data_IF_763936806941
#
_entry.id   IF_763936806941
#
_cell.length_a   1.000
_cell.length_b   1.000
_cell.length_c   1.000
_cell.angle_alpha   90.00
_cell.angle_beta   90.00
_cell.angle_gamma   90.00
#
_symmetry.space_group_name_H-M   'P 1'
#
loop_
_entity.id
_entity.type
_entity.pdbx_description
1 polymer ?
#
# COMPACT_ATOMS: atom_id res chain seq x y z
N UNK A 1 17.84 11.03 22.77
CA UNK A 1 18.57 9.65 23.38
C UNK A 1 18.35 9.50 24.32
N UNK A 2 17.83 8.63 25.11
CA UNK A 2 18.36 8.10 26.28
C UNK A 2 19.87 7.24 26.27
N UNK A 3 20.70 8.27 26.95
CA UNK A 3 22.08 7.97 27.06
C UNK A 3 22.36 6.96 28.26
N UNK A 4 22.52 5.39 27.91
CA UNK A 4 22.76 4.74 28.45
C UNK A 4 22.17 3.06 28.35
N UNK A 5 21.81 2.87 27.81
CA UNK A 5 21.07 1.37 27.94
C UNK A 5 22.60 0.63 27.71
N UNK A 6 23.61 0.21 28.89
CA UNK A 6 24.65 -1.21 28.32
C UNK A 6 23.87 -2.40 27.13
N UNK A 7 24.51 -2.69 26.42
CA UNK A 7 23.91 -3.47 25.49
C UNK A 7 24.17 -4.72 26.71
N UNK A 8 23.25 -5.83 26.46
CA UNK A 8 23.18 -6.96 26.96
C UNK A 8 24.93 -8.10 26.52
N UNK A 9 25.68 -8.52 27.55
CA UNK A 9 26.60 -9.10 27.07
C UNK A 9 26.97 -10.51 25.92
N UNK A 10 25.45 -11.28 26.38
CA UNK A 10 25.18 -12.44 25.62
C UNK A 10 24.97 -11.83 24.03
N UNK A 11 24.55 -10.82 23.49
CA UNK A 11 24.49 -10.09 22.20
C UNK A 11 25.61 -9.58 22.19
N UNK A 12 26.98 -8.61 22.59
CA UNK A 12 27.99 -8.26 22.68
C UNK A 12 28.66 -10.12 21.89
N UNK A 13 28.80 -10.80 22.80
CA UNK A 13 29.74 -11.96 22.77
C UNK A 13 29.12 -12.70 20.92
N UNK A 14 27.89 -12.93 20.91
CA UNK A 14 27.27 -13.13 19.82
C UNK A 14 27.72 -12.19 18.24
N UNK A 15 27.71 -10.89 18.74
CA UNK A 15 28.10 -9.94 17.84
C UNK A 15 29.78 -10.03 17.40
N UNK A 16 30.49 -10.88 18.50
CA UNK A 16 32.10 -10.56 18.33
C UNK A 16 32.93 -12.23 17.04
N UNK A 17 31.15 -13.05 17.43
CA UNK A 17 31.51 -14.37 16.25
C UNK A 17 31.03 -13.91 15.11
N UNK A 18 30.97 -12.40 14.24
CA UNK A 18 30.43 -11.94 13.32
C UNK A 18 31.58 -12.39 12.34
N UNK A 19 31.42 -13.37 11.42
CA UNK A 19 32.39 -13.95 10.44
C UNK A 19 32.56 -12.87 8.75
N UNK A 20 31.98 -12.32 9.00
CA UNK A 20 31.82 -11.22 7.34
C UNK A 20 32.00 -9.70 8.04
N UNK A 21 31.89 -8.82 7.24
CA UNK A 21 31.77 -7.34 7.42
C UNK A 21 30.27 -6.91 7.63
N UNK A 22 29.93 -6.62 8.67
CA UNK A 22 28.10 -6.24 8.77
C UNK A 22 27.84 -4.77 7.87
N UNK A 23 28.86 -4.07 7.70
CA UNK A 23 28.44 -2.92 6.88
C UNK A 23 28.81 -2.64 5.73
N UNK A 24 29.50 -3.57 5.09
CA UNK A 24 29.44 -4.29 3.52
C UNK A 24 27.92 -5.10 3.04
N UNK A 25 27.57 -5.90 4.39
CA UNK A 25 26.28 -6.61 4.37
C UNK A 25 25.14 -5.35 3.93
N UNK A 26 25.17 -4.78 5.10
CA UNK A 26 24.18 -3.72 5.09
C UNK A 26 24.37 -2.67 4.23
N UNK A 27 25.19 -2.33 3.49
CA UNK A 27 25.15 -1.34 2.74
C UNK A 27 24.23 -2.04 1.08
N UNK A 28 24.97 -3.56 0.81
CA UNK A 28 24.32 -4.34 0.28
C UNK A 28 22.52 -4.45 0.16
N UNK A 29 22.15 -4.42 1.57
CA UNK A 29 20.87 -4.72 1.74
C UNK A 29 20.07 -3.43 1.29
N UNK A 30 20.51 -2.35 1.88
CA UNK A 30 19.99 -1.27 1.42
C UNK A 30 19.91 -0.85 0.16
N UNK A 31 20.91 -1.07 -0.52
CA UNK A 31 21.28 -1.19 -1.91
C UNK A 31 22.08 0.68 -2.10
N UNK A 32 23.36 0.77 -1.32
CA UNK A 32 24.26 1.48 -1.36
C UNK A 32 24.41 2.29 -0.32
N UNK A 33 25.47 2.96 -0.06
CA UNK A 33 25.55 3.99 0.66
C UNK A 33 24.91 5.74 0.76
N UNK A 34 24.46 5.53 -0.28
CA UNK A 34 23.65 7.03 -0.44
C UNK A 34 21.97 6.50 0.21
N UNK A 35 21.62 5.19 -0.41
CA UNK A 35 20.20 5.16 -0.22
C UNK A 35 20.52 4.55 1.78
N UNK A 36 21.25 4.30 2.05
CA UNK A 36 21.56 3.89 3.60
C UNK A 36 21.81 5.53 4.39
N UNK A 37 22.61 6.46 3.65
CA UNK A 37 22.15 7.56 4.35
C UNK A 37 21.14 8.19 4.14
N UNK A 38 20.36 8.14 3.34
CA UNK A 38 18.75 8.76 3.30
C UNK A 38 18.07 7.98 4.03
N UNK A 39 18.15 7.04 4.46
CA UNK A 39 17.07 5.93 5.14
C UNK A 39 17.66 6.48 6.52
N UNK A 40 18.64 6.36 6.79
CA UNK A 40 19.57 7.16 8.60
C UNK A 40 18.79 8.31 8.47
N UNK A 41 18.82 9.55 7.58
CA UNK A 41 18.51 10.87 7.85
C UNK A 41 16.78 10.45 7.77
N UNK A 42 16.37 10.10 7.50
CA UNK A 42 14.97 9.20 7.28
C UNK A 42 14.49 9.38 8.44
N UNK A 43 15.35 8.16 9.49
CA UNK A 43 15.03 7.58 10.32
C UNK A 43 15.57 8.56 11.76
N UNK A 44 16.60 9.23 11.21
CA UNK A 44 16.97 10.08 12.47
C UNK A 44 15.76 11.38 12.74
N UNK A 45 15.28 11.92 11.69
CA UNK A 45 14.33 12.76 11.66
C UNK A 45 13.10 12.26 12.35
N UNK A 46 12.22 11.50 11.71
CA UNK A 46 11.49 10.76 12.66
C UNK A 46 11.35 10.44 14.13
N UNK A 47 12.63 9.63 14.39
CA UNK A 47 12.77 9.91 15.64
C UNK A 47 12.57 10.62 17.31
N UNK A 48 13.64 12.21 15.79
CA UNK A 48 13.22 13.38 16.54
C UNK A 48 12.05 14.06 17.26
N UNK A 49 11.06 13.42 16.38
CA UNK A 49 9.84 14.25 16.71
C UNK A 49 8.57 13.30 17.51
N UNK A 50 9.06 14.20 18.65
CA UNK A 50 7.86 13.81 20.16
C UNK A 50 6.56 13.20 19.47
N UNK A 51 6.05 14.01 18.33
CA UNK A 51 4.62 13.55 17.53
C UNK A 51 4.06 12.32 17.40
N UNK A 52 5.61 11.89 16.81
CA UNK A 52 5.49 10.22 16.59
C UNK A 52 5.21 9.27 17.47
N UNK A 53 5.47 9.43 18.76
CA UNK A 53 5.32 8.35 19.46
C UNK A 53 3.85 8.63 19.74
N UNK A 54 3.51 6.56 20.42
CA UNK A 54 1.99 6.23 20.93
C UNK A 54 2.04 7.00 21.76
N UNK A 55 0.64 7.85 22.32
CA UNK A 55 0.43 8.80 23.71
C UNK A 55 0.04 7.61 24.56
N UNK A 56 -0.16 6.52 24.09
CA UNK A 56 -0.96 5.13 25.17
C UNK A 56 -0.40 4.15 24.15
N UNK A 57 0.09 3.07 24.30
CA UNK A 57 0.29 1.58 23.38
C UNK A 57 -0.38 0.84 23.24
N UNK A 58 -0.67 1.28 21.85
CA UNK A 58 -1.77 0.85 21.36
C UNK A 58 -2.34 -0.47 21.43
N UNK A 59 -1.92 -1.68 22.21
CA UNK A 59 -2.82 -2.69 22.44
C UNK A 59 -3.47 -2.50 23.78
N UNK A 60 -3.60 -1.69 24.10
CA UNK A 60 -4.33 -0.73 25.86
C UNK A 60 -5.63 -0.12 25.10
N UNK A 61 -5.50 0.79 23.37
CA UNK A 61 -6.57 1.76 22.57
C UNK A 61 -7.47 0.67 22.39
N UNK A 62 -8.85 1.17 22.10
CA UNK A 62 -9.89 0.52 21.59
C UNK A 62 -10.18 0.88 20.15
N UNK A 63 -10.52 -0.17 19.28
CA UNK A 63 -10.89 0.12 17.71
C UNK A 63 -10.48 1.53 17.30
N UNK A 64 -11.75 2.53 17.37
CA UNK A 64 -11.83 3.79 17.67
C UNK A 64 -10.56 4.50 17.80
N UNK A 65 -9.99 4.23 19.33
CA UNK A 65 -8.10 5.25 19.12
C UNK A 65 -7.64 4.94 18.32
N UNK A 66 -7.61 3.58 18.12
CA UNK A 66 -6.42 2.89 17.26
C UNK A 66 -6.29 3.59 16.19
N UNK A 67 -7.48 3.82 15.62
CA UNK A 67 -7.80 4.28 14.15
C UNK A 67 -7.81 5.83 13.99
N UNK A 68 -7.82 6.57 15.13
CA UNK A 68 -8.03 7.84 15.82
C UNK A 68 -6.45 8.66 15.81
N UNK A 69 -5.48 7.81 16.27
CA UNK A 69 -3.81 7.59 16.71
C UNK A 69 -3.38 7.14 15.35
N UNK A 70 -3.63 6.25 14.73
CA UNK A 70 -3.25 6.26 13.38
C UNK A 70 -3.25 6.83 12.65
N UNK A 71 -4.43 8.10 12.45
CA UNK A 71 -4.64 8.93 11.11
C UNK A 71 -4.36 10.21 11.75
N UNK A 72 -4.11 10.42 12.99
CA UNK A 72 -3.51 11.79 13.86
C UNK A 72 -1.94 11.63 13.14
N UNK A 73 -0.94 10.63 13.88
CA UNK A 73 0.39 9.91 13.00
C UNK A 73 0.51 10.24 11.53
N UNK A 74 -0.21 9.90 10.54
CA UNK A 74 -0.23 9.83 9.25
C UNK A 74 -0.84 11.78 8.98
N UNK A 75 -1.40 12.20 9.59
CA UNK A 75 -1.12 13.54 9.10
C UNK A 75 -0.30 14.61 9.21
N UNK A 76 0.24 13.77 10.88
CA UNK A 76 1.82 14.76 11.25
C UNK A 76 2.64 14.24 10.27
N UNK A 77 3.08 13.08 10.24
CA UNK A 77 4.15 12.44 9.83
C UNK A 77 4.36 13.58 7.97
N UNK A 78 3.00 13.53 7.13
CA UNK A 78 2.66 13.74 6.15
C UNK A 78 2.83 15.47 6.28
N UNK A 79 2.30 15.82 6.96
CA UNK A 79 2.89 17.78 7.46
C UNK A 79 4.10 18.41 7.67
N UNK A 80 4.89 17.57 8.27
CA UNK A 80 6.35 17.48 8.40
C UNK A 80 7.12 17.09 7.85
N UNK A 81 6.64 16.08 6.54
CA UNK A 81 7.47 15.65 5.26
C UNK A 81 7.37 16.79 4.15
N UNK A 82 6.61 17.27 4.24
CA UNK A 82 5.59 18.37 3.28
C UNK A 82 6.74 19.77 3.60
N UNK A 83 7.05 19.93 4.95
CA UNK A 83 7.43 21.37 4.89
C UNK A 83 9.45 20.79 4.99
N UNK A 84 9.62 19.82 5.42
CA UNK A 84 10.82 19.19 4.97
C UNK A 84 11.59 19.34 3.58
N UNK A 85 10.35 18.92 2.29
CA UNK A 85 11.06 18.82 0.97
C UNK A 85 10.55 20.00 0.54
N UNK A 86 9.94 21.00 1.07
CA UNK A 86 9.80 22.37 0.57
C UNK A 86 11.15 23.25 1.22
N UNK A 87 11.66 22.83 2.15
CA UNK A 87 12.90 23.50 2.33
C UNK A 87 14.21 22.91 1.76
N UNK A 88 14.10 21.50 0.91
CA UNK A 88 14.92 20.82 -0.02
C UNK A 88 14.75 21.21 -1.29
N UNK A 89 14.04 21.95 -1.68
CA UNK A 89 13.84 21.59 -3.25
C UNK A 89 12.32 20.78 -3.63
N UNK A 90 10.89 20.94 -3.07
CA UNK A 90 10.00 19.94 -3.43
C UNK A 90 9.97 19.07 -4.66
N UNK A 91 9.94 17.95 -4.28
CA UNK A 91 9.88 17.17 -5.71
C UNK A 91 8.29 15.95 -5.27
N UNK A 92 6.96 16.15 -6.42
CA UNK A 92 6.71 15.53 -5.90
C UNK A 92 6.66 14.09 -6.11
N UNK A 93 7.33 13.41 -6.92
CA UNK A 93 8.06 11.95 -6.96
C UNK A 93 8.70 11.80 -5.41
N UNK A 94 9.44 12.57 -5.13
CA UNK A 94 10.02 12.37 -3.51
C UNK A 94 9.59 12.44 -2.75
N UNK A 95 8.48 13.08 -2.54
CA UNK A 95 7.32 13.18 -1.75
C UNK A 95 6.61 11.69 -1.65
N UNK A 96 6.30 11.27 -3.20
CA UNK A 96 5.13 10.19 -3.00
C UNK A 96 6.29 8.66 -2.27
N UNK A 97 7.79 8.92 -2.89
CA UNK A 97 8.12 8.03 -2.50
C UNK A 97 8.97 7.96 -0.66
N UNK A 98 8.95 9.03 -0.65
CA UNK A 98 9.21 9.51 0.99
C UNK A 98 7.94 9.09 1.56
N UNK A 99 6.43 9.43 1.28
CA UNK A 99 5.38 8.93 1.92
C UNK A 99 5.16 7.46 2.19
N UNK A 100 5.49 6.83 1.05
CA UNK A 100 5.31 5.45 1.12
C UNK A 100 6.49 4.62 1.71
N UNK A 101 7.45 5.06 1.82
CA UNK A 101 8.89 4.63 2.47
C UNK A 101 8.96 5.09 4.32
N UNK A 102 8.07 6.49 4.69
CA UNK A 102 8.07 6.65 5.80
C UNK A 102 6.68 6.23 6.80
N UNK A 103 6.05 5.74 5.82
CA UNK A 103 4.30 5.32 6.46
C UNK A 103 4.28 3.93 6.73
N UNK A 104 5.62 3.14 6.61
CA UNK A 104 5.67 1.84 6.35
C UNK A 104 5.65 1.22 7.95
N UNK A 105 5.59 0.35 8.38
CA UNK A 105 5.13 -0.69 9.43
C UNK A 105 6.39 -0.13 10.94
N UNK A 106 7.18 1.02 10.81
CA UNK A 106 8.17 1.40 11.45
C UNK A 106 7.53 2.38 12.65
N UNK A 107 7.00 3.52 11.53
CA UNK A 107 6.02 4.10 12.45
C UNK A 107 5.09 4.52 13.11
N UNK A 108 3.95 4.14 12.39
CA UNK A 108 3.12 3.57 12.25
C UNK A 108 2.24 1.78 12.40
N UNK A 109 2.22 1.36 13.52
CA UNK A 109 1.96 -0.29 13.83
C UNK A 109 1.10 -0.93 13.09
N UNK A 110 -0.07 -0.17 12.86
CA UNK A 110 -1.89 -0.80 12.55
C UNK A 110 -1.45 -0.72 11.10
N UNK A 111 -0.77 -0.32 10.31
CA UNK A 111 -0.83 0.36 9.23
C UNK A 111 -1.42 1.67 8.64
N UNK A 112 -0.45 2.44 7.75
CA UNK A 112 -1.19 3.90 7.27
C UNK A 112 -2.36 3.61 6.93
N UNK A 113 -3.43 4.55 7.62
CA UNK A 113 -4.95 4.85 6.66
C UNK A 113 -4.78 5.30 5.01
N UNK A 114 -3.56 6.03 4.77
CA UNK A 114 -3.30 6.75 3.43
C UNK A 114 -2.74 5.76 2.69
N UNK A 115 -2.01 4.78 3.06
CA UNK A 115 -1.13 3.49 2.19
C UNK A 115 -2.27 3.33 0.88
N UNK A 116 -3.13 3.52 0.84
CA UNK A 116 -4.09 2.77 -0.42
C UNK A 116 -3.84 3.72 -1.01
N UNK A 117 -3.70 5.50 -0.97
CA UNK A 117 -3.86 6.38 -2.04
C UNK A 117 -2.52 7.10 -2.41
N UNK A 118 -1.45 6.68 -1.72
CA UNK A 118 0.24 6.80 -2.35
C UNK A 118 -0.28 4.97 -3.25
N UNK A 119 -0.35 4.32 -2.85
CA UNK A 119 0.09 2.81 -3.03
C UNK A 119 -0.74 2.27 -4.37
N UNK A 120 -2.12 2.68 -4.42
CA UNK A 120 -2.89 2.35 -5.81
C UNK A 120 -3.98 3.77 -6.25
N UNK A 121 -4.22 4.40 -5.47
CA UNK A 121 -4.77 5.87 -6.10
C UNK A 121 -4.26 6.63 -6.96
N UNK A 122 -2.81 7.20 -6.58
CA UNK A 122 -2.19 7.94 -7.39
C UNK A 122 -1.86 7.04 -8.78
N UNK A 123 -1.01 5.54 -8.22
CA UNK A 123 -0.49 5.06 -9.40
C UNK A 123 -1.82 4.50 -10.37
N UNK A 124 -3.11 4.14 -10.11
CA UNK A 124 -4.08 4.31 -10.99
C UNK A 124 -4.74 5.40 -11.75
N UNK A 125 -4.66 6.76 -11.18
CA UNK A 125 -4.48 7.77 -12.44
C UNK A 125 -3.52 7.80 -13.09
N UNK A 126 -2.16 7.31 -12.71
CA UNK A 126 -1.10 7.64 -13.75
C UNK A 126 -1.12 6.48 -14.56
N UNK A 127 -1.62 5.58 -14.40
CA UNK A 127 -1.95 4.08 -15.16
C UNK A 127 -2.72 4.07 -16.11
N UNK A 128 -4.06 4.53 -15.75
CA UNK A 128 -5.73 4.51 -16.77
C UNK A 128 -6.19 6.09 -16.91
N UNK A 129 -5.31 6.96 -16.31
CA UNK A 129 -5.72 8.23 -16.70
C UNK A 129 -5.34 8.75 -18.10
N UNK A 130 -6.06 9.41 -18.88
CA UNK A 130 -5.61 10.51 -20.13
C UNK A 130 -4.59 11.62 -19.62
N UNK A 131 -3.85 11.85 -20.97
CA UNK A 131 -2.99 13.37 -20.60
C UNK A 131 -4.27 14.24 -19.70
N UNK A 132 -5.41 14.36 -19.81
CA UNK A 132 -5.99 15.98 -19.74
C UNK A 132 -6.82 15.15 -17.67
N UNK A 133 -7.08 13.74 -17.85
CA UNK A 133 -7.40 13.53 -16.82
C UNK A 133 -6.44 13.77 -15.48
N UNK A 134 -4.67 13.16 -15.83
CA UNK A 134 -3.97 13.23 -15.04
C UNK A 134 -3.84 14.87 -14.38
N UNK A 135 -3.76 15.54 -15.43
CA UNK A 135 -3.63 17.13 -15.77
C UNK A 135 -4.55 17.58 -14.25
N UNK A 136 -5.76 16.68 -14.44
CA UNK A 136 -7.32 17.33 -13.57
C UNK A 136 -6.72 16.91 -12.04
N UNK A 137 -6.57 15.72 -12.11
CA UNK A 137 -6.77 14.77 -10.33
C UNK A 137 -5.58 14.72 -10.03
N UNK A 138 -4.24 14.43 -10.31
CA UNK A 138 -2.83 13.84 -10.35
C UNK A 138 -2.01 14.77 -9.30
N UNK A 139 -2.15 16.15 -9.44
CA UNK A 139 -1.30 17.26 -8.82
C UNK A 139 -2.38 17.15 -7.22
N UNK A 140 -3.63 17.41 -7.59
CA UNK A 140 -4.71 17.36 -6.39
C UNK A 140 -4.56 16.20 -5.38
N UNK A 141 -4.59 14.68 -6.15
CA UNK A 141 -4.41 13.71 -5.00
C UNK A 141 -2.60 13.59 -4.21
N UNK A 142 -1.68 14.02 -4.86
CA UNK A 142 -0.80 14.47 -4.69
C UNK A 142 -0.28 14.90 -3.85
N UNK A 143 -1.10 16.15 -3.60
CA UNK A 143 -1.37 17.11 -2.20
C UNK A 143 -2.03 17.40 -1.67
N UNK A 144 -2.77 15.75 -1.58
CA UNK A 144 -3.73 15.31 -0.97
C UNK A 144 -4.62 16.54 -0.69
N UNK A 145 -5.10 17.17 -1.90
CA UNK A 145 -6.51 17.64 -1.92
C UNK A 145 -7.62 16.99 -2.07
N UNK A 146 -7.16 15.93 -2.72
CA UNK A 146 -8.36 14.48 -2.80
C UNK A 146 -7.77 13.89 -1.87
N UNK A 147 -7.94 12.66 -1.15
CA UNK A 147 -7.91 11.71 -0.74
C UNK A 147 -8.50 10.45 -1.42
N UNK A 148 -7.62 9.27 -1.79
CA UNK A 148 -8.64 8.07 -2.72
C UNK A 148 -8.30 7.02 -2.29
N UNK A 149 -9.09 6.10 -3.08
CA UNK A 149 -9.05 4.59 -2.24
C UNK A 149 -9.15 4.10 -3.98
N UNK A 150 -9.18 2.67 -3.79
CA UNK A 150 -9.24 1.89 -5.30
C UNK A 150 -10.17 0.63 -4.61
N UNK A 151 -11.62 1.10 -4.74
CA UNK A 151 -12.74 0.24 -5.01
C UNK A 151 -12.91 -1.16 -6.03
N UNK A 152 -12.53 -1.99 -5.91
CA UNK A 152 -12.66 -3.09 -6.97
C UNK A 152 -13.35 -4.68 -6.22
N UNK A 153 -12.82 -4.85 -5.09
CA UNK A 153 -13.63 -5.91 -4.53
C UNK A 153 -14.83 -5.36 -4.11
N UNK A 154 -15.74 -6.98 -4.01
CA UNK A 154 -17.16 -6.54 -3.59
C UNK A 154 -17.48 -7.50 -2.74
N UNK A 155 -18.58 -7.45 -2.34
CA UNK A 155 -18.98 -8.32 -0.84
C UNK A 155 -19.17 -9.75 -1.61
N UNK A 156 -19.26 -10.41 -2.65
CA UNK A 156 -19.59 -11.72 -3.53
C UNK A 156 -18.62 -11.86 -4.33
N UNK A 157 -17.76 -10.66 -4.51
CA UNK A 157 -16.36 -10.96 -5.60
C UNK A 157 -15.82 -10.12 -5.42
N UNK A 158 -14.09 -11.13 -5.39
CA UNK A 158 -12.80 -10.67 -5.10
C UNK A 158 -11.99 -11.06 -5.92
N UNK A 159 -11.40 -12.74 -6.54
CA UNK A 159 -10.55 -13.00 -7.34
C UNK A 159 -11.07 -13.24 -8.66
N UNK A 160 -12.95 -13.10 -8.91
CA UNK A 160 -13.56 -13.57 -10.22
C UNK A 160 -14.00 -12.04 -10.19
N UNK A 161 -13.15 -11.45 -11.28
CA UNK A 161 -13.52 -9.99 -11.51
C UNK A 161 -14.20 -9.56 -12.86
N UNK A 162 -14.46 -10.81 -13.79
CA UNK A 162 -15.60 -10.68 -14.44
C UNK A 162 -16.80 -11.32 -13.96
N UNK A 163 -16.93 -11.24 -12.33
CA UNK A 163 -18.29 -11.52 -11.84
C UNK A 163 -18.56 -10.33 -11.06
N UNK A 164 -17.85 -9.44 -11.06
CA UNK A 164 -18.55 -8.04 -10.63
C UNK A 164 -19.40 -7.40 -11.23
N UNK A 165 -20.87 -7.08 -10.09
CA UNK A 165 -22.24 -6.56 -10.30
C UNK A 165 -21.75 -5.38 -10.23
N UNK A 166 -21.55 -4.62 -9.63
CA UNK A 166 -21.50 -2.97 -9.82
C UNK A 166 -21.62 -2.72 -11.59
N UNK A 167 -22.18 -1.98 -11.44
CA UNK A 167 -22.57 -1.66 -13.36
C UNK A 167 -22.38 -0.07 -13.41
N UNK A 168 -22.04 0.35 -14.68
CA UNK A 168 -21.90 1.29 -15.27
C UNK A 168 -22.40 1.58 -16.40
N UNK A 169 -23.52 2.69 -16.46
CA UNK A 169 -23.91 2.43 -17.73
C UNK A 169 -24.16 3.49 -18.36
N UNK A 170 -24.09 3.87 -19.65
CA UNK A 170 -23.18 4.77 -20.08
C UNK A 170 -24.74 5.75 -20.49
N UNK A 171 -25.66 7.30 -20.08
CA UNK A 171 -26.66 7.65 -20.80
C UNK A 171 -26.06 8.45 -21.87
N UNK A 172 -26.77 8.49 -23.14
CA UNK A 172 -26.10 9.04 -24.02
C UNK A 172 -27.03 10.53 -24.20
N UNK A 173 -28.26 10.66 -23.64
CA UNK A 173 -28.67 11.92 -23.46
C UNK A 173 -27.80 12.68 -22.32
N UNK A 174 -27.73 12.42 -21.43
CA UNK A 174 -27.21 13.35 -20.37
C UNK A 174 -24.98 13.66 -20.43
N UNK A 175 -24.75 12.57 -21.40
CA UNK A 175 -23.24 12.40 -21.07
C UNK A 175 -22.58 12.10 -20.01
N UNK A 176 -23.53 11.09 -19.22
CA UNK A 176 -23.22 10.69 -17.87
C UNK A 176 -23.12 9.41 -18.01
N UNK A 177 -22.17 8.81 -16.93
CA UNK A 177 -22.11 6.93 -16.20
C UNK A 177 -23.24 7.18 -15.43
N UNK A 178 -24.35 6.30 -15.09
CA UNK A 178 -24.99 5.87 -14.06
C UNK A 178 -24.11 4.90 -13.25
N UNK A 179 -23.90 4.93 -12.25
CA UNK A 179 -23.28 3.85 -11.01
C UNK A 179 -24.30 3.57 -10.35
N UNK A 180 -24.62 1.61 -10.42
CA UNK A 180 -25.39 1.00 -9.59
C UNK A 180 -24.49 -0.50 -9.10
N UNK A 181 -25.04 -0.35 -7.65
CA UNK A 181 -24.89 -1.19 -6.90
C UNK A 181 -26.67 -1.92 -7.27
N UNK A 182 -26.54 -3.11 -7.82
CA UNK A 182 -28.13 -3.68 -7.67
C UNK A 182 -28.44 -4.87 -7.11
N UNK A 183 -27.41 -5.78 -6.05
CA UNK A 183 -27.30 -6.65 -5.08
C UNK A 183 -26.72 -6.08 -3.49
N UNK A 184 -27.37 -6.66 -2.65
CA UNK A 184 -26.24 -6.53 -1.49
C UNK A 184 -24.77 -7.29 -1.99
N UNK A 185 -24.49 -8.14 -2.33
CA UNK A 185 -23.52 -8.45 -3.18
C UNK A 185 -22.49 -7.91 -3.99
N UNK A 186 -22.90 -6.66 -4.78
CA UNK A 186 -22.42 -5.74 -5.49
C UNK A 186 -21.66 -4.66 -4.80
N UNK A 187 -21.80 -4.60 -3.39
CA UNK A 187 -21.40 -3.47 -2.47
C UNK A 187 -19.75 -3.83 -2.69
N UNK A 188 -19.40 -2.47 -2.76
CA UNK A 188 -17.56 -2.56 -2.73
C UNK A 188 -17.32 -2.81 -1.12
N UNK A 189 -16.86 -3.79 -0.87
CA UNK A 189 -16.46 -4.08 0.31
C UNK A 189 -14.88 -4.81 0.52
N UNK A 190 -13.76 -4.30 1.22
CA UNK A 190 -12.59 -4.49 1.81
C UNK A 190 -11.35 -2.95 1.66
N UNK A 191 -12.26 -2.10 0.72
CA UNK A 191 -11.24 -0.90 -0.38
C UNK A 191 -10.70 -0.16 1.30
N UNK A 192 -9.25 0.31 1.40
CA UNK A 192 -8.44 0.27 2.63
C UNK A 192 -8.76 2.13 2.65
N UNK A 193 -8.95 2.56 3.64
CA UNK A 193 -9.76 4.40 4.25
C UNK A 193 -11.02 4.34 3.68
N UNK A 194 -11.70 3.38 3.03
CA UNK A 194 -13.14 4.18 2.82
C UNK A 194 -14.17 4.47 3.86
N UNK A 195 -14.09 4.12 4.91
CA UNK A 195 -14.99 3.74 6.07
C UNK A 195 -15.22 5.64 6.09
N UNK A 196 -14.35 6.29 6.43
CA UNK A 196 -13.94 7.51 7.25
C UNK A 196 -13.11 8.51 6.46
N UNK A 197 -11.90 8.10 5.99
CA UNK A 197 -11.01 8.96 5.27
C UNK A 197 -10.69 9.70 3.92
N UNK A 198 -11.24 8.64 3.18
CA UNK A 198 -11.53 9.32 1.50
C UNK A 198 -12.55 9.62 1.37
N UNK A 199 -12.34 10.73 0.13
CA UNK A 199 -13.46 11.54 -0.25
C UNK A 199 -13.36 11.10 -1.90
N UNK A 200 -12.58 10.59 -2.17
CA UNK A 200 -12.59 9.89 -4.06
C UNK A 200 -12.40 8.39 -4.04
N UNK A 201 -13.05 7.98 -5.14
CA UNK A 201 -12.19 6.15 -5.42
C UNK A 201 -11.92 6.26 -6.75
N UNK A 202 -11.09 5.31 -7.09
CA UNK A 202 -11.18 4.06 -8.06
C UNK A 202 -11.81 3.35 -8.23
N UNK A 203 -13.16 3.55 -9.05
CA UNK A 203 -14.11 2.48 -8.66
C UNK A 203 -14.07 1.80 -10.07
N UNK A 204 -13.95 0.34 -9.74
CA UNK A 204 -13.95 -1.09 -11.02
C UNK A 204 -15.72 -1.31 -11.32
N UNK A 205 -16.07 -1.34 -12.31
CA UNK A 205 -17.43 -1.77 -12.48
C UNK A 205 -17.36 -2.13 -14.06
N UNK A 206 -18.89 -3.11 -14.24
CA UNK A 206 -18.79 -3.35 -15.59
C UNK A 206 -19.21 -2.32 -16.46
N UNK A 207 -18.64 -2.13 -17.63
CA UNK A 207 -19.43 -0.87 -18.20
C UNK A 207 -20.10 -1.36 -19.65
N UNK A 208 -21.40 -0.65 -19.34
CA UNK A 208 -22.09 -0.88 -20.40
C UNK A 208 -22.20 0.45 -21.40
N UNK A 209 -22.41 0.48 -22.52
CA UNK A 209 -23.26 1.64 -23.79
C UNK A 209 -23.70 0.79 -24.73
N UNK A 210 -24.74 1.79 -25.53
CA UNK A 210 -25.38 0.97 -26.35
C UNK A 210 -26.29 -0.34 -26.30
N UNK A 211 -26.53 -0.63 -24.91
CA UNK A 211 -26.78 -1.53 -24.40
C UNK A 211 -25.85 -3.00 -24.89
N UNK A 212 -24.56 -2.62 -24.85
CA UNK A 212 -23.53 -3.56 -25.05
C UNK A 212 -22.52 -3.92 -23.56
N UNK A 213 -22.77 -5.04 -23.32
CA UNK A 213 -21.49 -4.93 -21.91
C UNK A 213 -19.56 -4.97 -22.90
N UNK A 214 -18.94 -3.92 -22.18
CA UNK A 214 -17.51 -3.55 -22.67
C UNK A 214 -16.35 -4.22 -21.06
N UNK A 215 -16.85 -4.95 -20.52
CA UNK A 215 -15.77 -5.56 -19.55
C UNK A 215 -15.81 -4.55 -18.10
N UNK A 216 -14.62 -4.99 -17.62
CA UNK A 216 -14.78 -4.09 -16.30
C UNK A 216 -13.42 -2.88 -16.60
N UNK A 217 -14.29 -1.87 -16.31
CA UNK A 217 -13.85 -0.31 -16.33
C UNK A 217 -12.78 0.30 -15.28
N UNK A 218 -11.94 1.37 -14.98
CA UNK A 218 -11.80 2.30 -13.73
C UNK A 218 -12.55 3.41 -14.22
N UNK A 219 -13.37 3.80 -12.95
CA UNK A 219 -13.98 5.19 -12.87
C UNK A 219 -13.54 6.20 -11.93
N UNK A 220 -13.42 7.06 -11.71
CA UNK A 220 -12.72 8.21 -10.98
C UNK A 220 -14.59 8.94 -10.30
N UNK A 221 -14.60 8.22 -9.05
CA UNK A 221 -15.40 8.76 -8.13
C UNK A 221 -15.68 9.75 -7.17
N UNK A 222 -16.23 11.07 -6.95
CA UNK A 222 -16.26 11.65 -5.48
C UNK A 222 -17.59 10.46 -4.93
N UNK A 223 -17.02 10.22 -3.35
CA UNK A 223 -18.10 9.77 -2.73
C UNK A 223 -18.43 10.68 -1.77
N UNK A 224 -17.11 11.83 -1.25
CA UNK A 224 -18.05 12.54 -0.40
C UNK A 224 -17.83 13.96 -0.61
N UNK A 225 -17.88 15.04 0.02
CA UNK A 225 -18.31 16.47 -0.24
C UNK A 225 -17.02 17.38 0.17
N UNK A 226 -15.91 17.71 -0.43
CA UNK A 226 -14.92 18.10 -0.41
C UNK A 226 -14.81 19.03 1.09
N UNK A 227 -15.46 19.37 1.12
CA UNK A 227 -15.29 20.67 2.50
C UNK A 227 -16.04 19.93 3.34
N UNK A 228 -17.34 19.30 3.95
CA UNK A 228 -17.96 18.64 4.58
C UNK A 228 -17.92 17.06 4.78
N UNK A 229 -17.07 16.23 4.31
CA UNK A 229 -16.70 14.93 4.56
C UNK A 229 -17.80 14.46 4.19
N UNK A 230 -19.39 15.13 4.41
CA UNK A 230 -20.27 13.76 4.14
C UNK A 230 -20.64 12.98 2.70
N UNK A 231 -20.93 12.00 2.67
CA UNK A 231 -21.26 11.22 1.90
C UNK A 231 -22.28 11.94 0.99
N UNK A 232 -22.26 11.58 -0.30
CA UNK A 232 -23.24 12.32 -1.43
C UNK A 232 -24.01 11.56 -1.36
N UNK A 233 -25.23 12.50 -1.90
CA UNK A 233 -26.31 11.52 -2.12
C UNK A 233 -26.40 10.61 -3.03
N UNK A 234 -27.01 9.34 -2.88
CA UNK A 234 -27.33 8.04 -3.91
C UNK A 234 -26.12 7.14 -3.00
N UNK A 235 -25.39 7.73 -2.53
CA UNK A 235 -24.18 6.65 -1.83
C UNK A 235 -24.41 6.06 -0.57
N UNK A 236 -24.41 4.87 -0.39
CA UNK A 236 -24.15 4.15 0.85
C UNK A 236 -23.10 3.85 1.56
N UNK A 237 -22.27 4.69 2.52
CA UNK A 237 -20.77 4.63 2.85
C UNK A 237 -20.45 4.06 4.22
N UNK A 238 -19.72 2.96 4.70
CA UNK A 238 -19.49 2.48 6.05
C UNK A 238 -18.45 2.11 6.49
N UNK A 239 -17.29 1.19 7.14
CA UNK A 239 -16.80 0.39 7.77
C UNK A 239 -17.46 -0.40 7.87
N UNK A 240 -16.76 -1.67 7.30
CA UNK A 240 -17.06 -3.23 7.78
C UNK A 240 -16.23 -3.86 9.11
N UNK A 241 -15.70 -3.22 10.12
CA UNK A 241 -15.75 -3.67 11.25
C UNK A 241 -14.37 -4.38 11.43
N UNK A 242 -14.28 -4.67 12.75
CA UNK A 242 -12.94 -5.02 13.25
C UNK A 242 -12.16 -6.30 12.54
N UNK A 243 -11.13 -6.67 12.41
CA UNK A 243 -10.42 -6.95 11.68
C UNK A 243 -8.94 -8.08 12.33
N UNK A 244 -8.55 -8.54 11.86
CA UNK A 244 -7.51 -9.77 12.67
C UNK A 244 -6.17 -8.79 12.89
N UNK A 245 -6.09 -7.65 12.25
CA UNK A 245 -5.09 -6.77 12.28
C UNK A 245 -5.32 -5.75 11.34
N UNK A 246 -4.50 -5.03 11.21
CA UNK A 246 -4.46 -3.62 10.42
C UNK A 246 -5.65 -2.68 10.73
N UNK A 247 -6.11 -2.85 12.03
CA UNK A 247 -7.04 -1.69 12.32
C UNK A 247 -6.92 -0.25 12.63
N UNK A 248 -5.67 0.27 12.32
CA UNK A 248 -5.00 1.35 11.84
C UNK A 248 -5.56 1.99 10.79
N UNK A 249 -6.43 1.17 10.04
CA UNK A 249 -7.57 1.40 8.51
C UNK A 249 -8.51 1.10 8.47
N UNK A 250 -9.43 1.71 8.70
CA UNK A 250 -10.92 1.82 8.54
C UNK A 250 -11.16 1.19 6.65
N UNK A 251 -11.04 -0.47 6.62
CA UNK A 251 -11.57 -0.70 5.17
C UNK A 251 -13.46 -1.03 5.30
N UNK A 252 -13.79 -0.31 4.51
CA UNK A 252 -15.02 0.29 4.03
C UNK A 252 -16.20 -0.84 3.17
N UNK A 253 -17.15 -0.76 3.35
CA UNK A 253 -18.13 -0.66 1.86
C UNK A 253 -18.74 0.30 1.22
N UNK A 254 -19.08 0.09 0.42
CA UNK A 254 -19.30 1.41 -0.79
C UNK A 254 -20.66 0.42 -2.02
N UNK A 255 -21.75 1.29 -1.58
CA UNK A 255 -22.91 1.23 -2.37
C UNK A 255 -23.65 2.13 -3.39
N UNK A 256 -23.80 2.32 -4.93
CA UNK A 256 -24.53 3.22 -5.42
C UNK A 256 -25.73 2.98 -5.87
N UNK A 257 -26.70 4.04 -5.31
CA UNK A 257 -28.22 3.96 -6.08
C UNK A 257 -28.01 4.98 -7.39
N UNK A 258 -28.50 4.62 -8.54
CA UNK A 258 -27.89 5.23 -9.74
C UNK A 258 -27.37 6.36 -9.83
N UNK A 259 -25.82 6.15 -9.07
CA UNK A 259 -25.40 7.27 -8.89
C UNK A 259 -24.66 7.80 -10.23
N UNK A 260 -24.80 9.32 -10.26
CA UNK A 260 -24.13 9.92 -11.47
C UNK A 260 -23.33 10.25 -11.60
N UNK A 261 -22.03 10.05 -12.90
CA UNK A 261 -20.82 10.80 -13.08
C UNK A 261 -20.64 11.13 -14.44
N UNK A 262 -20.44 12.31 -14.72
CA UNK A 262 -19.34 12.86 -15.89
C UNK A 262 -18.82 11.58 -17.30
N UNK A 263 -18.88 11.36 -18.19
CA UNK A 263 -18.48 10.47 -19.26
C UNK A 263 -16.67 10.98 -19.16
N UNK A 264 -16.39 11.44 -18.73
CA UNK A 264 -15.07 12.07 -18.93
C UNK A 264 -14.74 11.51 -17.48
N UNK A 265 -14.82 10.82 -16.16
CA UNK A 265 -14.57 10.45 -15.16
C UNK A 265 -14.51 8.55 -15.85
N UNK A 266 -14.53 7.91 -16.29
CA UNK A 266 -14.29 6.54 -17.05
C UNK A 266 -12.53 7.12 -17.09
N UNK A 267 -11.77 6.17 -16.91
CA UNK A 267 -10.48 6.45 -16.97
C UNK A 267 -9.45 6.42 -18.49
N UNK A 268 -9.61 6.83 -19.36
CA UNK A 268 -9.52 6.41 -20.70
C UNK A 268 -8.10 6.59 -21.59
N UNK A 269 -7.18 6.62 -20.58
CA UNK A 269 -5.43 5.85 -21.33
C UNK A 269 -5.90 5.27 -22.49
N UNK A 270 -5.90 3.71 -21.36
CA UNK A 270 -6.32 2.90 -22.40
C UNK A 270 -7.46 2.11 -23.33
N UNK A 271 -8.51 2.87 -23.14
CA UNK A 271 -9.89 2.44 -23.45
C UNK A 271 -10.51 3.56 -23.37
N UNK A 272 -11.47 4.07 -24.48
CA UNK A 272 -12.20 5.16 -24.55
C UNK A 272 -14.19 5.31 -24.90
N UNK A 273 -14.69 6.01 -24.39
CA UNK A 273 -15.73 5.79 -24.62
C UNK A 273 -16.12 7.12 -25.21
N UNK A 274 -16.02 7.10 -26.35
CA UNK A 274 -17.12 8.41 -27.02
C UNK A 274 -18.30 8.57 -26.75
N UNK A 275 -18.62 9.96 -26.84
CA UNK A 275 -19.63 10.82 -26.52
C UNK A 275 -21.15 10.02 -27.60
N UNK A 276 -21.13 9.49 -28.64
CA UNK A 276 -22.06 8.82 -29.45
C UNK A 276 -22.12 7.56 -28.67
N UNK A 277 -21.12 7.29 -27.36
CA UNK A 277 -21.69 5.66 -26.87
C UNK A 277 -20.58 4.72 -27.12
N UNK A 278 -20.02 4.88 -28.47
CA UNK A 278 -18.81 4.11 -29.21
C UNK A 278 -17.57 3.33 -28.02
N UNK A 279 -17.39 2.50 -27.95
CA UNK A 279 -16.18 1.97 -26.52
C UNK A 279 -15.29 1.27 -27.97
N UNK A 280 -14.28 2.25 -27.83
CA UNK A 280 -12.92 1.85 -28.57
C UNK A 280 -12.07 0.73 -27.71
N UNK A 281 -11.58 -0.64 -27.75
CA UNK A 281 -11.15 -1.57 -26.63
C UNK A 281 -9.51 -0.95 -26.53
N UNK A 282 -8.77 -1.55 -25.15
CA UNK A 282 -7.26 -1.00 -25.40
C UNK A 282 -6.58 -2.33 -25.78
N UNK A 283 -5.16 -1.42 -26.23
CA UNK A 283 -4.16 -2.77 -27.14
C UNK A 283 -4.40 -4.11 -26.67
N UNK A 284 -4.29 -3.73 -25.51
CA UNK A 284 -4.21 -5.71 -24.29
C UNK A 284 -5.13 -5.14 -23.38
N UNK A 285 -6.11 -6.44 -23.06
CA UNK A 285 -6.91 -6.50 -22.13
C UNK A 285 -6.36 -6.53 -20.35
N UNK A 286 -4.97 -6.80 -20.58
CA UNK A 286 -4.17 -6.84 -19.33
C UNK A 286 -3.55 -5.94 -19.37
N UNK A 287 -3.53 -4.63 -19.78
CA UNK A 287 -3.38 -2.71 -19.47
C UNK A 287 -4.55 -2.62 -18.39
N UNK A 288 -5.48 -3.25 -18.36
CA UNK A 288 -6.66 -2.89 -17.54
C UNK A 288 -5.88 -3.44 -15.40
N UNK A 289 -5.15 -3.99 -15.21
CA UNK A 289 -4.78 -4.47 -14.58
C UNK A 289 -3.01 -4.32 -13.92
N UNK A 290 -2.99 -3.25 -14.83
CA UNK A 290 -1.14 -2.39 -14.59
C UNK A 290 -1.27 -2.14 -12.83
N UNK A 291 -2.21 -1.20 -12.13
CA UNK A 291 -1.99 -1.25 -10.61
C UNK A 291 -1.74 -2.38 -9.93
N UNK A 292 -2.66 -3.80 -10.10
CA UNK A 292 -2.51 -5.06 -10.07
C UNK A 292 -1.15 -5.51 -10.19
N UNK A 293 -0.57 -5.59 -10.79
CA UNK A 293 0.87 -6.07 -11.46
C UNK A 293 1.60 -5.10 -10.17
N UNK A 294 1.58 -3.77 -10.37
CA UNK A 294 2.84 -3.02 -9.58
C UNK A 294 2.63 -3.30 -8.20
N UNK A 295 1.27 -3.93 -7.64
CA UNK A 295 1.15 -4.09 -6.20
C UNK A 295 1.61 -4.94 -5.59
N UNK A 296 1.60 -6.32 -6.61
CA UNK A 296 2.12 -7.44 -6.42
C UNK A 296 3.31 -7.78 -6.52
N UNK A 297 4.29 -6.75 -7.18
CA UNK A 297 6.03 -6.28 -7.50
C UNK A 297 5.95 -5.84 -6.01
N UNK A 298 5.51 -4.33 -5.36
CA UNK A 298 5.91 -4.20 -3.98
C UNK A 298 5.30 -5.00 -2.93
N UNK A 299 4.56 -5.98 -3.01
CA UNK A 299 4.17 -7.43 -1.74
C UNK A 299 5.25 -8.18 -1.72
N UNK A 300 6.02 -8.64 -2.55
CA UNK A 300 7.12 -9.56 -2.65
C UNK A 300 8.30 -8.49 -1.95
N UNK A 301 8.81 -7.79 -2.76
CA UNK A 301 9.88 -6.72 -1.35
C UNK A 301 9.63 -6.42 0.30
N UNK A 302 7.99 -6.17 0.14
CA UNK A 302 7.64 -6.11 1.65
C UNK A 302 7.52 -6.93 2.33
N UNK A 303 7.38 -8.50 1.65
CA UNK A 303 7.45 -9.62 2.52
C UNK A 303 8.90 -10.15 3.13
N UNK A 304 9.92 -9.87 2.07
CA UNK A 304 11.17 -9.60 2.74
C UNK A 304 11.64 -9.16 3.98
N UNK A 305 11.20 -8.31 4.08
CA UNK A 305 11.64 -7.05 5.12
C UNK A 305 10.54 -7.63 6.35
N UNK A 306 9.17 -8.13 6.10
CA UNK A 306 8.78 -8.45 7.22
C UNK A 306 9.33 -9.82 7.69
N UNK A 307 9.71 -10.50 6.77
CA UNK A 307 10.40 -11.67 7.68
C UNK A 307 11.53 -11.55 8.11
N UNK A 308 12.34 -10.05 7.45
CA UNK A 308 13.61 -10.02 8.34
C UNK A 308 13.23 -9.22 9.64
N UNK A 309 12.24 -9.00 9.35
CA UNK A 309 11.83 -7.82 11.18
C UNK A 309 11.74 -8.61 12.51
N UNK A 310 10.47 -10.23 11.81
CA UNK A 310 10.49 -10.90 12.86
C UNK A 310 11.74 -12.09 12.91
N UNK A 311 12.45 -12.49 12.10
CA UNK A 311 13.95 -12.71 12.55
C UNK A 311 14.48 -12.66 13.41
N UNK A 312 14.61 -11.24 13.01
CA UNK A 312 15.71 -10.00 14.12
C UNK A 312 15.62 -10.21 15.54
N UNK A 313 13.86 -10.13 15.54
CA UNK A 313 13.18 -10.25 17.09
C UNK A 313 13.62 -11.94 17.07
N UNK A 314 13.47 -12.22 16.73
CA UNK A 314 13.22 -13.94 17.36
C UNK A 314 14.56 -14.88 17.45
N UNK A 315 15.62 -13.69 16.52
CA UNK A 315 17.15 -14.34 16.87
C UNK A 315 17.90 -13.56 17.68
N UNK A 316 17.33 -12.27 17.80
CA UNK A 316 18.33 -11.36 19.13
C UNK A 316 17.48 -12.00 20.64
N UNK A 317 16.11 -12.27 20.99
CA UNK A 317 15.41 -12.88 22.13
C UNK A 317 16.42 -14.36 21.95
N UNK A 318 16.51 -15.43 21.04
CA UNK A 318 16.61 -16.51 21.48
C UNK A 318 18.47 -16.63 21.82
N UNK A 319 19.47 -15.18 21.39
CA UNK A 319 20.27 -15.15 22.15
C UNK A 319 20.89 -14.66 23.28
N UNK A 320 19.37 -14.65 24.04
CA UNK A 320 19.62 -13.75 25.02
C UNK A 320 18.60 -14.55 26.26
N UNK A 321 17.66 -15.20 25.62
CA UNK A 321 16.85 -16.36 26.63
C UNK A 321 17.50 -17.71 26.69
N UNK A 322 17.85 -17.79 28.41
CA UNK A 322 18.52 -18.68 28.59
C UNK A 322 17.77 -19.92 29.24
N UNK A 323 17.37 -20.95 28.43
CA UNK A 323 16.33 -22.40 29.02
C UNK A 323 17.11 -23.16 29.14
N UNK A 324 16.52 -24.41 29.62
CA UNK A 324 17.54 -25.47 30.04
C UNK A 324 18.99 -25.73 29.72
N UNK A 325 19.35 -26.86 29.72
CA UNK A 325 21.03 -27.49 30.11
C UNK A 325 20.72 -28.44 28.50
N UNK A 326 21.90 -28.48 27.90
CA UNK A 326 22.42 -29.26 26.59
C UNK A 326 23.20 -30.40 27.77
N UNK A 327 24.33 -29.71 28.62
CA UNK A 327 24.98 -30.70 29.45
C UNK A 327 24.41 -30.59 30.69
N UNK A 328 24.11 -31.82 31.54
CA UNK A 328 23.75 -32.06 32.62
C UNK A 328 24.41 -31.05 33.84
N UNK A 329 25.68 -31.02 33.42
CA UNK A 329 26.74 -30.39 34.37
C UNK A 329 27.36 -29.38 34.15
N UNK A 330 26.81 -28.62 33.33
CA UNK A 330 26.91 -27.04 32.68
C UNK A 330 25.75 -25.94 33.32
N UNK A 331 25.78 -24.58 33.03
CA UNK A 331 24.77 -23.35 33.43
C UNK A 331 23.30 -23.33 31.74
N UNK A 332 22.27 -23.38 31.94
CA UNK A 332 21.72 -23.07 31.18
C UNK A 332 22.45 -22.49 30.26
N UNK A 333 21.85 -22.57 28.74
CA UNK A 333 22.72 -22.31 27.34
C UNK A 333 21.65 -21.42 26.73
N UNK A 334 22.08 -20.70 25.77
CA UNK A 334 21.35 -19.64 25.04
C UNK A 334 19.94 -20.76 24.50
N UNK A 335 18.79 -20.44 24.14
CA UNK A 335 18.05 -20.76 23.48
C UNK A 335 18.34 -21.01 22.25
N UNK A 336 19.39 -20.15 21.23
CA UNK A 336 19.73 -20.65 19.78
C UNK A 336 20.51 -21.47 20.16
N UNK A 337 21.18 -22.23 21.08
CA UNK A 337 22.50 -23.44 21.12
C UNK A 337 21.19 -24.66 21.00
N UNK A 338 20.55 -25.05 20.96
CA UNK A 338 19.87 -26.17 20.71
C UNK A 338 18.93 -26.17 19.09
N UNK A 339 19.77 -27.10 18.57
CA UNK A 339 19.46 -27.35 17.32
C UNK A 339 17.64 -27.60 16.94
N UNK A 340 16.96 -27.71 17.35
CA UNK A 340 15.81 -27.67 17.21
C UNK A 340 15.08 -25.78 16.78
N UNK A 341 15.95 -25.13 17.81
CA UNK A 341 15.40 -23.25 17.25
C UNK A 341 16.28 -22.92 16.28
N UNK A 342 17.63 -23.60 15.78
CA UNK A 342 18.38 -23.19 14.87
C UNK A 342 17.56 -23.59 13.42
N UNK A 343 16.89 -24.56 13.64
CA UNK A 343 16.21 -25.11 12.23
C UNK A 343 14.66 -24.26 12.28
N UNK A 344 14.39 -23.62 13.28
CA UNK A 344 13.44 -22.88 13.46
C UNK A 344 13.54 -21.80 12.81
N UNK A 345 14.93 -21.04 13.20
CA UNK A 345 14.89 -19.81 12.80
C UNK A 345 16.46 -19.61 11.59
N UNK A 346 16.95 -19.73 11.63
CA UNK A 346 17.80 -20.08 10.53
C UNK A 346 17.81 -19.93 9.09
N UNK A 347 16.60 -20.83 8.48
CA UNK A 347 16.35 -20.97 7.57
C UNK A 347 15.27 -19.65 6.99
N UNK A 348 14.83 -19.03 7.90
CA UNK A 348 13.92 -17.84 7.89
C UNK A 348 14.44 -16.67 7.72
N UNK A 349 15.95 -16.50 7.93
CA UNK A 349 17.12 -15.62 7.72
C UNK A 349 17.32 -15.79 6.50
N UNK A 350 17.77 -17.18 5.75
CA UNK A 350 18.22 -17.33 4.27
C UNK A 350 16.66 -16.98 3.65
N UNK A 351 15.59 -17.11 3.66
CA UNK A 351 14.31 -16.92 3.68
C UNK A 351 14.00 -15.86 2.87
N UNK A 352 14.56 -14.91 3.91
CA UNK A 352 14.28 -13.18 3.71
C UNK A 352 15.46 -12.48 3.07
N UNK A 353 16.56 -13.26 3.02
CA UNK A 353 18.08 -12.92 1.91
C UNK A 353 17.16 -13.25 0.34
N UNK A 354 16.26 -14.71 -0.34
CA UNK A 354 16.29 -15.28 -0.84
C UNK A 354 15.27 -14.27 -1.87
N UNK A 355 14.28 -13.94 -0.65
CA UNK A 355 13.24 -13.23 -1.30
C UNK A 355 13.30 -11.78 -1.58
N UNK A 356 14.26 -11.57 -1.12
CA UNK A 356 14.77 -10.10 -1.78
C UNK A 356 15.43 -9.73 -2.78
N UNK A 357 16.34 -10.88 -2.86
CA UNK A 357 16.98 -11.38 -4.17
C UNK A 357 15.76 -11.12 -5.29
N UNK A 358 14.59 -12.13 -4.98
CA UNK A 358 13.78 -12.26 -6.10
C UNK A 358 12.46 -11.01 -6.42
N UNK A 359 12.84 -10.48 -5.31
CA UNK A 359 12.02 -9.03 -5.70
C UNK A 359 12.70 -7.89 -6.06
N UNK A 360 14.21 -7.85 -6.02
CA UNK A 360 14.57 -7.08 -6.70
C UNK A 360 15.16 -7.24 -7.99
N UNK A 361 14.84 -8.47 -8.42
CA UNK A 361 14.66 -8.81 -9.98
C UNK A 361 13.48 -8.62 -10.02
N UNK A 362 12.02 -8.84 -9.89
CA UNK A 362 11.03 -8.91 -10.42
C UNK A 362 10.68 -7.46 -10.73
N UNK A 363 11.12 -6.37 -9.68
CA UNK A 363 11.18 -5.12 -9.86
C UNK A 363 11.76 -4.30 -11.12
N UNK A 364 13.22 -5.16 -11.17
CA UNK A 364 13.80 -4.96 -13.20
C UNK A 364 13.04 -5.13 -14.20
N UNK A 365 12.42 -6.42 -14.03
CA UNK A 365 11.54 -6.99 -14.85
C UNK A 365 10.35 -6.13 -15.20
N UNK A 366 9.50 -5.83 -13.53
CA UNK A 366 8.57 -4.80 -13.71
C UNK A 366 9.26 -3.42 -14.55
N UNK A 367 10.07 -2.50 -14.55
CA UNK A 367 10.59 -1.31 -14.29
C UNK A 367 10.86 -1.72 -16.15
N UNK A 368 11.54 -2.57 -17.10
CA UNK A 368 11.64 -3.20 -18.47
C UNK A 368 10.48 -3.42 -18.94
N UNK A 369 9.12 -3.79 -18.41
CA UNK A 369 8.18 -3.62 -19.23
C UNK A 369 7.56 -2.62 -19.02
N UNK A 370 7.58 -1.70 -18.03
CA UNK A 370 6.84 -0.33 -18.74
C UNK A 370 7.32 0.52 -19.40
N UNK A 371 8.49 0.17 -19.82
CA UNK A 371 9.43 0.85 -20.94
C UNK A 371 9.13 0.61 -21.83
N UNK A 372 8.85 -1.06 -22.34
CA UNK A 372 8.36 -1.81 -23.45
C UNK A 372 6.64 -1.30 -23.86
N UNK A 373 6.00 -1.33 -22.66
CA UNK A 373 4.55 -0.62 -22.59
C UNK A 373 4.46 0.75 -23.43
N UNK A 374 5.75 1.78 -23.18
CA UNK A 374 5.20 2.84 -23.50
C UNK A 374 5.53 2.88 -25.17
N UNK A 375 6.24 1.93 -26.12
CA UNK A 375 6.43 1.94 -26.94
C UNK A 375 5.51 0.84 -27.91
N UNK A 376 4.31 0.40 -27.18
CA UNK A 376 3.42 -0.01 -27.24
C UNK A 376 3.95 -1.66 -27.59
N UNK A 377 5.11 -2.36 -26.99
CA UNK A 377 5.38 -3.56 -27.27
C UNK A 377 4.70 -3.96 -25.86
N UNK A 378 4.18 -5.08 -26.25
CA UNK A 378 3.27 -6.14 -25.26
C UNK A 378 4.32 -7.41 -25.04
N UNK A 379 5.14 -8.02 -25.15
CA UNK A 379 5.98 -9.34 -25.32
C UNK A 379 6.02 -9.69 -24.23
N UNK A 380 6.77 -8.98 -23.29
CA UNK A 380 6.85 -9.31 -21.60
C UNK A 380 5.70 -9.55 -21.00
N UNK A 381 4.75 -8.97 -20.98
CA UNK A 381 3.52 -9.12 -20.61
C UNK A 381 2.53 -9.84 -20.35
N UNK A 382 2.96 -11.11 -20.89
CA UNK A 382 2.43 -12.45 -20.45
C UNK A 382 3.40 -13.36 -19.43
N UNK A 383 4.74 -12.74 -19.04
CA UNK A 383 5.39 -13.45 -18.13
C UNK A 383 5.53 -12.59 -16.72
N UNK A 384 5.41 -11.65 -16.88
CA UNK A 384 4.88 -10.50 -15.84
C UNK A 384 4.01 -10.40 -15.29
#
# INVERSE_FOLDING_TARGET
MPSGSAVNKDLLDERSKCTFDKDEFTLWWVGGKEKLNAKRDREHFCMNQPEFRDSVPLHFASHQEVYEETIRKATTIFSKTRELLKKQGYDANNFVNFMDIMLGDGFIREVNPLRIHFSMFIPSIKAHGSAEQQDRWLQKAVNCEIIGSYAQTELGHGTFLRGLETTATFDEETDEIVINSPRLSSYKWWPGALGHTVNHCIVIAKLYSKGRYHGVNPFMVQIRDEETHMPLSGLEIGEIGHKVGFNGVNNGFLGFKNFRIPRSNMLMKNAKLLRDGTYQKPISSVLNYGTMVFVRVIITRNMAQLLAKAATIAVRYSCVRRQSVIDPNKPEVQVIDHQTQQVKLLPQIAKAIALKLTADNLWKMYEATQVDLETGNTDRLPEL
#
